data_IF_065770446915
#
_entry.id   IF_065770446915
#
_cell.length_a   1.000
_cell.length_b   1.000
_cell.length_c   1.000
_cell.angle_alpha   90.00
_cell.angle_beta   90.00
_cell.angle_gamma   90.00
#
_symmetry.space_group_name_H-M   'P 1'
#
loop_
_entity.id
_entity.type
_entity.pdbx_description
1 polymer ?
#
# COMPACT_ATOMS: atom_id res chain seq x y z
N UNK A 1 5.63 18.20 18.44
CA UNK A 1 4.92 16.95 19.48
C UNK A 1 5.73 15.62 18.29
N UNK A 2 6.93 15.20 18.79
CA UNK A 2 7.74 14.42 18.18
C UNK A 2 6.41 12.89 17.63
N UNK A 3 6.34 13.12 16.48
CA UNK A 3 5.69 11.45 15.64
C UNK A 3 7.10 10.51 15.61
N UNK A 4 7.10 9.90 17.32
CA UNK A 4 7.63 8.74 17.39
C UNK A 4 7.79 7.67 16.07
N UNK A 5 8.96 7.17 15.30
CA UNK A 5 9.20 6.48 14.53
C UNK A 5 7.60 5.31 14.67
N UNK A 6 7.13 4.60 15.70
CA UNK A 6 6.80 3.60 16.08
C UNK A 6 5.02 4.31 15.40
N UNK A 7 4.39 5.75 15.91
CA UNK A 7 3.52 6.13 15.80
C UNK A 7 2.83 6.10 13.98
N UNK A 8 4.32 6.42 13.25
CA UNK A 8 3.90 6.26 11.99
C UNK A 8 4.07 5.14 11.89
N UNK A 9 4.65 3.69 11.71
CA UNK A 9 4.68 2.44 11.25
C UNK A 9 2.86 2.07 12.18
N UNK A 10 2.69 2.41 12.88
CA UNK A 10 1.46 1.65 13.43
C UNK A 10 0.13 2.57 12.46
N UNK A 11 -0.20 3.72 11.87
CA UNK A 11 -0.90 4.78 11.34
C UNK A 11 -0.64 3.61 9.86
N UNK A 12 0.74 3.74 9.31
CA UNK A 12 0.85 2.79 8.11
C UNK A 12 0.34 1.53 8.01
N UNK A 13 0.48 0.72 8.77
CA UNK A 13 -0.51 -0.38 9.45
C UNK A 13 -1.83 -0.25 9.32
N UNK A 14 -2.47 0.14 9.90
CA UNK A 14 -3.59 0.33 10.40
C UNK A 14 -4.14 1.02 8.53
N UNK A 15 -3.58 2.31 7.49
CA UNK A 15 -4.34 2.22 6.65
C UNK A 15 -3.90 0.92 5.33
N UNK A 16 -3.47 0.12 5.58
CA UNK A 16 -2.71 -1.08 4.92
C UNK A 16 -4.13 -1.95 5.18
N UNK A 17 -4.14 -2.03 6.82
CA UNK A 17 -5.17 -3.10 6.86
C UNK A 17 -6.53 -2.41 6.12
N UNK A 18 -7.16 -1.58 6.59
CA UNK A 18 -8.26 -0.81 6.05
C UNK A 18 -8.34 -0.78 4.81
N UNK A 19 -7.46 -0.53 3.98
CA UNK A 19 -7.50 -0.39 2.23
C UNK A 19 -7.77 -1.70 1.78
N UNK A 20 -7.34 -2.95 2.09
CA UNK A 20 -7.04 -4.46 1.78
C UNK A 20 -8.81 -4.92 2.60
N UNK A 21 -9.10 -4.40 3.55
CA UNK A 21 -10.24 -5.04 4.10
C UNK A 21 -11.94 -4.21 2.93
N UNK A 22 -11.06 -2.98 2.79
CA UNK A 22 -12.25 -2.14 1.68
C UNK A 22 -12.62 -3.16 0.47
N UNK A 23 -10.87 -3.17 -0.49
CA UNK A 23 -11.04 -4.17 -1.20
C UNK A 23 -11.85 -5.29 -1.55
N UNK A 24 -11.56 -6.51 -0.37
CA UNK A 24 -12.16 -7.69 0.41
C UNK A 24 -14.12 -7.40 0.20
N UNK A 25 -14.40 -6.08 1.12
CA UNK A 25 -15.81 -5.84 1.19
C UNK A 25 -16.22 -5.39 -0.54
N UNK A 26 -15.63 -4.37 -0.83
CA UNK A 26 -16.27 -4.08 -2.39
C UNK A 26 -17.16 -5.48 -3.01
N UNK A 27 -15.39 -6.09 -3.12
CA UNK A 27 -15.36 -7.66 -3.90
C UNK A 27 -16.52 -8.50 -3.79
N UNK A 28 -16.85 -8.52 -2.01
CA UNK A 28 -18.05 -9.60 -1.67
C UNK A 28 -19.47 -8.97 -1.80
N UNK A 29 -19.22 -7.29 -1.60
CA UNK A 29 -21.01 -6.82 -1.69
C UNK A 29 -20.84 -6.72 -3.30
N UNK A 30 -20.04 -6.75 -4.37
CA UNK A 30 -20.43 -6.75 -5.91
C UNK A 30 -20.13 -8.29 -6.28
N UNK A 31 -19.82 -9.91 -5.73
CA UNK A 31 -19.94 -10.74 -6.15
C UNK A 31 -20.66 -11.97 -5.61
N UNK A 32 -21.25 -11.56 -4.43
CA UNK A 32 -21.37 -12.32 -3.18
C UNK A 32 -20.61 -13.52 -3.08
N UNK A 33 -19.60 -13.67 -3.71
CA UNK A 33 -18.92 -14.88 -3.14
C UNK A 33 -17.40 -14.56 -2.08
N UNK A 34 -17.41 -15.43 -1.46
CA UNK A 34 -16.52 -14.99 -0.31
C UNK A 34 -14.97 -15.49 -0.71
N UNK A 35 -14.92 -16.65 -1.35
CA UNK A 35 -13.79 -16.56 -2.06
C UNK A 35 -12.73 -16.03 -2.88
N UNK A 36 -13.64 -15.38 -3.75
CA UNK A 36 -13.13 -14.36 -4.91
C UNK A 36 -12.81 -13.19 -4.08
N UNK A 37 -13.54 -12.55 -2.78
CA UNK A 37 -13.37 -11.57 -2.57
C UNK A 37 -11.89 -11.36 -1.70
N UNK A 38 -11.52 -12.88 -0.90
CA UNK A 38 -10.59 -13.44 -0.36
C UNK A 38 -8.91 -13.50 -1.30
N UNK A 39 -9.56 -13.77 -2.63
CA UNK A 39 -8.54 -14.06 -3.45
C UNK A 39 -7.84 -12.58 -4.29
N UNK A 40 -8.90 -11.65 -4.29
CA UNK A 40 -8.69 -10.36 -4.94
C UNK A 40 -8.27 -9.78 -4.14
N UNK A 41 -8.35 -9.26 -2.73
CA UNK A 41 -7.76 -8.77 -1.76
C UNK A 41 -6.67 -9.53 -1.41
N UNK A 42 -6.36 -10.41 -1.42
CA UNK A 42 -4.82 -11.22 -1.53
C UNK A 42 -4.01 -10.90 -2.61
N UNK A 43 -4.44 -10.77 -3.69
CA UNK A 43 -3.69 -10.69 -5.23
C UNK A 43 -3.08 -8.96 -5.06
N UNK A 44 -4.30 -8.20 -4.49
CA UNK A 44 -4.47 -6.75 -4.38
C UNK A 44 -2.89 -6.74 -3.17
N UNK A 45 -3.13 -7.16 -2.45
CA UNK A 45 -1.76 -6.56 -1.08
C UNK A 45 -0.41 -7.46 -1.94
N UNK A 46 -0.30 -8.59 -2.65
CA UNK A 46 0.70 -8.81 -3.52
C UNK A 46 1.25 -7.48 -3.96
N UNK A 47 0.39 -7.13 -5.30
CA UNK A 47 0.43 -6.37 -6.38
C UNK A 47 1.04 -5.00 -5.60
N UNK A 48 0.38 -4.83 -4.97
CA UNK A 48 1.29 -3.41 -4.18
C UNK A 48 1.99 -3.78 -3.90
N UNK A 49 2.90 -4.53 -3.09
CA UNK A 49 4.23 -4.72 -2.86
C UNK A 49 5.54 -4.73 -3.97
N UNK A 50 4.49 -5.26 -5.25
CA UNK A 50 5.39 -5.27 -6.53
C UNK A 50 5.47 -3.82 -7.05
N UNK A 51 4.19 -2.97 -7.12
CA UNK A 51 3.94 -1.59 -7.99
C UNK A 51 4.89 -0.53 -6.54
N UNK A 52 4.61 -1.14 -5.59
CA UNK A 52 5.84 0.13 -4.84
C UNK A 52 6.85 -0.19 -4.58
N UNK A 53 7.48 -1.62 -4.80
CA UNK A 53 8.95 -1.85 -4.73
C UNK A 53 9.50 -0.86 -6.57
N UNK A 54 8.42 -1.42 -7.45
CA UNK A 54 9.17 -0.60 -8.65
C UNK A 54 8.66 0.77 -8.89
N UNK A 55 7.95 1.17 -7.79
CA UNK A 55 7.93 2.83 -7.88
C UNK A 55 8.71 3.14 -7.72
N UNK A 56 9.37 2.98 -6.19
CA UNK A 56 10.66 3.35 -5.39
C UNK A 56 11.80 2.97 -5.95
N UNK A 57 11.65 1.83 -7.14
CA UNK A 57 13.14 1.92 -8.10
C UNK A 57 12.98 2.92 -9.07
N UNK A 58 11.76 3.05 -9.52
CA UNK A 58 11.44 4.14 -10.37
C UNK A 58 11.98 6.03 -10.72
N UNK A 59 11.56 5.62 -8.94
CA UNK A 59 11.85 7.20 -8.47
C UNK A 59 13.54 7.13 -7.94
N UNK A 60 14.00 6.31 -8.18
CA UNK A 60 15.46 6.40 -7.79
C UNK A 60 16.63 7.13 -8.50
N UNK A 61 15.80 7.07 -10.22
CA UNK A 61 16.51 7.12 -11.66
C UNK A 61 15.98 8.43 -11.56
N UNK A 62 15.07 8.90 -11.09
CA UNK A 62 14.16 10.38 -11.23
C UNK A 62 15.30 11.09 -10.22
N UNK A 63 16.09 12.48 -10.65
CA UNK A 63 17.11 13.22 -10.13
C UNK A 63 16.35 14.41 -9.49
N UNK A 64 15.34 14.57 -9.92
CA UNK A 64 13.70 15.67 -8.87
C UNK A 64 14.37 15.79 -7.20
N UNK A 65 14.58 16.97 -7.36
CA UNK A 65 15.07 17.44 -5.84
C UNK A 65 16.67 17.59 -5.32
N UNK A 66 17.28 16.72 -5.81
CA UNK A 66 19.28 16.38 -5.90
C UNK A 66 19.06 18.54 -5.61
N UNK A 67 19.26 18.99 -4.65
CA UNK A 67 20.20 20.32 -4.25
C UNK A 67 21.35 20.15 -4.73
N UNK A 68 22.48 20.90 -5.44
CA UNK A 68 23.95 20.73 -5.68
C UNK A 68 24.44 21.12 -3.94
N UNK A 69 24.85 20.25 -3.17
CA UNK A 69 25.55 20.00 -2.11
C UNK A 69 26.85 21.08 -2.59
N UNK A 70 26.74 22.51 -2.31
CA UNK A 70 27.48 23.37 -2.35
C UNK A 70 28.15 23.45 -0.68
#
# INVERSE_FOLDING_TARGET
>A
MSDTRSRSLVKALTWRLLASLTTVVIVLLLSGELGLALFVGGVEAIAKLIVFYGHERAWSFVRWGRLPSV
#
